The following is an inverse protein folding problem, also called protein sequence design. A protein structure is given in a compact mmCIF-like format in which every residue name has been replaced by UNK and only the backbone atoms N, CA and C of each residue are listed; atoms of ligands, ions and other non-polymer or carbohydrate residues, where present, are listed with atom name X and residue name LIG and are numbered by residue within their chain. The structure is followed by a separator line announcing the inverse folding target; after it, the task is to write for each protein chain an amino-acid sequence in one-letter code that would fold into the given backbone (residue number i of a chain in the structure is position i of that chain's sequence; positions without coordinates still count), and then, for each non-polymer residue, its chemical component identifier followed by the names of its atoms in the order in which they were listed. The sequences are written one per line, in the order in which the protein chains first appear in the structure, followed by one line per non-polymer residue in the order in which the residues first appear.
data_IF_649438726946
#
_entry.id   IF_649438726946
#
_cell.length_a   1.000
_cell.length_b   1.000
_cell.length_c   1.000
_cell.angle_alpha   90.00
_cell.angle_beta   90.00
_cell.angle_gamma   90.00
#
_symmetry.space_group_name_H-M   'P 1'
#
loop_
_entity.id
_entity.type
_entity.pdbx_description
1 polymer ?
#
# COMPACT_ATOMS: atom_id res chain seq x y z
N UNK A 1 -45.39 -52.91 15.42
CA UNK A 1 -45.88 -52.42 14.06
C UNK A 1 -45.63 -51.00 14.68
N UNK A 2 -44.37 -50.50 14.43
CA UNK A 2 -43.91 -48.91 14.97
C UNK A 2 -43.06 -48.10 13.28
N UNK A 3 -44.03 -47.40 13.02
CA UNK A 3 -43.58 -46.20 12.60
C UNK A 3 -42.29 -46.21 11.77
N UNK A 4 -41.92 -46.72 10.47
CA UNK A 4 -41.07 -46.58 9.58
C UNK A 4 -41.32 -45.09 8.69
N UNK A 5 -41.72 -44.05 9.21
CA UNK A 5 -41.48 -42.94 8.82
C UNK A 5 -40.42 -41.65 9.58
N UNK A 6 -39.80 -42.26 10.05
CA UNK A 6 -38.47 -41.15 10.73
C UNK A 6 -36.77 -41.24 10.06
N UNK A 7 -37.23 -42.41 9.81
CA UNK A 7 -35.76 -42.90 8.77
C UNK A 7 -35.28 -41.93 7.46
N UNK A 8 -36.59 -41.41 6.69
CA UNK A 8 -36.42 -41.16 5.34
C UNK A 8 -36.41 -39.68 5.15
N UNK A 9 -36.08 -38.90 6.13
CA UNK A 9 -36.44 -37.35 6.24
C UNK A 9 -34.70 -37.31 6.74
N UNK A 10 -34.15 -37.80 6.74
CA UNK A 10 -32.33 -37.56 7.06
C UNK A 10 -31.49 -37.60 5.87
N UNK A 11 -32.16 -38.02 4.77
CA UNK A 11 -31.69 -38.21 3.27
C UNK A 11 -32.07 -37.08 2.38
N UNK A 12 -32.74 -36.11 3.09
CA UNK A 12 -33.40 -35.06 2.08
C UNK A 12 -32.44 -33.31 2.17
N UNK A 13 -31.98 -33.40 1.70
CA UNK A 13 -31.15 -31.95 1.16
C UNK A 13 -30.11 -31.36 2.48
N UNK A 14 -29.12 -31.88 3.14
CA UNK A 14 -27.94 -31.63 3.49
C UNK A 14 -26.90 -31.67 1.56
N UNK A 15 -27.30 -32.04 0.82
CA UNK A 15 -27.02 -31.66 -0.40
C UNK A 15 -27.89 -30.27 -0.54
N UNK A 16 -27.35 -29.10 0.28
CA UNK A 16 -27.28 -27.41 -0.31
C UNK A 16 -25.58 -28.31 -0.16
N UNK A 17 -25.65 -28.84 -1.60
CA UNK A 17 -24.79 -28.64 -2.63
C UNK A 17 -24.60 -26.71 -2.17
N UNK A 18 -23.24 -27.06 -1.78
CA UNK A 18 -22.16 -26.01 -1.71
C UNK A 18 -22.36 -25.70 -3.50
N UNK A 19 -23.41 -25.27 -3.91
CA UNK A 19 -23.15 -23.82 -5.17
C UNK A 19 -21.70 -23.01 -4.54
N UNK A 20 -20.84 -23.50 -4.79
CA UNK A 20 -19.39 -23.19 -5.13
C UNK A 20 -20.03 -22.19 -6.59
N UNK A 21 -20.70 -21.23 -6.14
CA UNK A 21 -20.65 -19.83 -7.12
C UNK A 21 -19.11 -19.33 -7.11
N UNK A 22 -18.76 -20.35 -8.32
CA UNK A 22 -17.06 -20.44 -9.27
C UNK A 22 -17.22 -18.73 -9.14
N UNK A 23 -17.31 -18.20 -8.23
CA UNK A 23 -16.33 -16.81 -8.33
C UNK A 23 -14.71 -16.59 -9.32
N UNK A 24 -14.82 -16.24 -9.87
CA UNK A 24 -13.21 -15.34 -10.50
C UNK A 24 -12.22 -15.30 -9.28
N UNK A 25 -12.06 -17.18 -8.46
CA UNK A 25 -11.25 -17.09 -6.98
C UNK A 25 -10.19 -16.25 -7.18
N UNK A 26 -9.48 -15.18 -7.57
CA UNK A 26 -8.08 -15.04 -7.09
C UNK A 26 -7.43 -14.54 -6.03
N UNK A 27 -6.76 -15.14 -5.39
CA UNK A 27 -6.29 -14.50 -3.80
C UNK A 27 -5.38 -13.33 -3.88
N UNK A 28 -6.32 -12.19 -3.92
CA UNK A 28 -5.70 -10.99 -4.02
C UNK A 28 -4.14 -10.43 -3.34
N UNK A 29 -2.65 -10.38 -3.89
CA UNK A 29 -1.43 -10.48 -2.44
C UNK A 29 -1.66 -8.75 -2.45
N UNK A 30 -1.48 -7.87 -3.82
CA UNK A 30 -1.56 -6.60 -3.48
C UNK A 30 -2.87 -5.87 -4.75
N UNK A 31 -2.77 -4.56 -4.00
CA UNK A 31 -2.96 -3.75 -3.23
C UNK A 31 -3.45 -4.70 -1.92
N UNK A 32 -3.21 -4.05 -0.61
CA UNK A 32 -4.08 -4.71 0.60
C UNK A 32 -4.74 -3.64 1.07
N UNK A 33 -5.56 -4.03 1.68
CA UNK A 33 -6.64 -2.98 2.69
C UNK A 33 -6.35 -2.07 3.11
N UNK A 34 -6.79 -0.73 2.65
CA UNK A 34 -6.24 0.79 3.07
C UNK A 34 -4.94 1.03 2.50
N UNK A 35 -4.88 0.18 1.41
CA UNK A 35 -3.65 1.29 0.18
C UNK A 35 -3.55 2.07 -0.79
N UNK A 36 -2.67 3.20 -0.58
CA UNK A 36 -2.88 4.80 -0.98
C UNK A 36 -2.05 4.59 -2.47
N UNK A 37 -2.49 5.13 -3.38
CA UNK A 37 -2.29 5.65 -4.58
C UNK A 37 -2.16 6.39 -5.18
N UNK A 38 -0.39 7.31 -5.32
CA UNK A 38 -0.50 8.26 -5.68
C UNK A 38 -0.17 8.99 -7.34
N UNK A 39 -0.88 9.91 -7.86
CA UNK A 39 -0.79 10.31 -8.92
C UNK A 39 0.68 10.46 -9.50
N UNK A 40 1.26 9.68 -10.82
CA UNK A 40 2.40 10.01 -10.92
C UNK A 40 3.02 8.33 -11.03
N UNK A 41 2.32 7.64 -10.23
CA UNK A 41 3.46 6.66 -10.10
C UNK A 41 2.80 5.10 -10.59
N UNK A 42 3.67 4.31 -10.76
CA UNK A 42 3.02 2.76 -11.22
C UNK A 42 2.62 1.80 -9.87
N UNK A 43 1.96 1.17 -9.55
CA UNK A 43 1.31 0.01 -9.21
C UNK A 43 1.07 -1.08 -9.42
N UNK A 44 1.66 -2.30 -8.65
CA UNK A 44 1.25 -3.82 -9.37
C UNK A 44 -0.16 -4.12 -8.14
N UNK A 45 -1.07 -4.56 -9.47
CA UNK A 45 -1.89 -5.21 -8.77
C UNK A 45 -1.39 -6.67 -8.96
N UNK A 46 -1.48 -7.93 -7.96
CA UNK A 46 -0.51 -9.03 -8.11
C UNK A 46 -2.00 -10.38 -7.00
N UNK A 47 -2.03 -11.23 -8.14
CA UNK A 47 -2.35 -12.01 -7.01
C UNK A 47 -1.70 -13.72 -7.14
N UNK A 48 -1.51 -14.22 -6.05
CA UNK A 48 -1.02 -15.44 -6.06
C UNK A 48 -0.90 -16.27 -6.83
N UNK A 49 -1.88 -16.77 -7.73
CA UNK A 49 -2.07 -18.29 -8.20
C UNK A 49 -2.16 -17.89 -10.08
N UNK A 50 -2.30 -18.39 -10.62
CA UNK A 50 -2.55 -18.43 -12.18
C UNK A 50 -4.05 -18.70 -12.25
N UNK A 51 -4.58 -17.28 -12.79
CA UNK A 51 -5.99 -17.77 -13.18
C UNK A 51 -6.29 -18.84 -13.99
N UNK A 52 -7.48 -19.63 -13.95
CA UNK A 52 -7.75 -20.99 -14.52
C UNK A 52 -8.56 -20.53 -15.95
N UNK A 53 -9.06 -19.27 -16.27
CA UNK A 53 -9.47 -18.67 -17.43
C UNK A 53 -8.89 -17.29 -17.61
N UNK A 54 -9.30 -16.62 -18.77
CA UNK A 54 -8.81 -15.32 -19.04
C UNK A 54 -9.40 -14.20 -17.95
N UNK A 55 -8.63 -13.68 -17.26
CA UNK A 55 -9.40 -12.10 -16.51
C UNK A 55 -9.27 -10.85 -17.14
N UNK A 56 -10.23 -10.07 -16.80
CA UNK A 56 -9.94 -8.37 -16.77
C UNK A 56 -9.98 -8.32 -15.42
N UNK A 57 -8.97 -7.30 -15.05
CA UNK A 57 -8.98 -6.13 -14.09
C UNK A 57 -9.42 -5.01 -13.98
N UNK A 58 -10.02 -4.46 -13.28
CA UNK A 58 -10.09 -2.98 -13.22
C UNK A 58 -10.18 -2.24 -11.91
N UNK A 59 -9.96 -0.73 -12.28
CA UNK A 59 -10.10 -0.16 -11.18
C UNK A 59 -11.58 0.38 -11.41
N UNK A 60 -12.11 0.29 -10.51
CA UNK A 60 -13.67 1.07 -10.20
C UNK A 60 -13.32 2.28 -9.20
N UNK A 61 -14.43 3.22 -9.39
CA UNK A 61 -14.58 4.36 -8.58
C UNK A 61 -15.49 3.88 -7.65
N UNK A 62 -15.64 3.45 -6.30
CA UNK A 62 -16.47 3.53 -4.99
C UNK A 62 -17.55 4.41 -4.97
N UNK A 63 -16.99 5.95 -5.07
CA UNK A 63 -17.51 7.04 -4.94
C UNK A 63 -18.64 7.62 -6.07
N UNK A 64 -18.91 7.02 -6.84
CA UNK A 64 -19.48 7.23 -8.07
C UNK A 64 -20.33 6.21 -9.06
N UNK A 65 -21.32 5.59 -8.28
CA UNK A 65 -22.07 4.46 -9.00
C UNK A 65 -21.15 3.42 -9.47
N UNK A 66 -19.81 2.82 -8.69
CA UNK A 66 -18.84 1.62 -9.38
C UNK A 66 -18.49 1.95 -10.40
N UNK A 67 -18.54 3.21 -11.46
CA UNK A 67 -18.15 3.26 -12.84
C UNK A 67 -16.36 2.84 -12.66
N UNK A 68 -16.28 2.09 -13.80
CA UNK A 68 -14.94 1.84 -14.19
C UNK A 68 -13.71 2.94 -14.34
N UNK A 69 -12.56 3.44 -13.97
CA UNK A 69 -11.91 4.07 -14.55
C UNK A 69 -10.82 3.72 -15.11
N UNK A 70 -10.26 3.06 -15.19
CA UNK A 70 -9.28 1.77 -15.83
C UNK A 70 -9.16 0.35 -16.05
N UNK A 71 -8.78 -0.34 -17.10
CA UNK A 71 -9.02 -1.72 -17.06
C UNK A 71 -7.89 -2.28 -17.25
N UNK A 72 -6.86 -3.45 -17.27
CA UNK A 72 -6.41 -4.17 -18.13
C UNK A 72 -6.45 -4.76 -19.54
N UNK A 73 -7.74 -4.63 -19.93
CA UNK A 73 -8.04 -5.69 -20.91
C UNK A 73 -7.87 -7.09 -20.54
N UNK A 74 -7.33 -7.81 -21.30
CA UNK A 74 -7.23 -9.38 -21.17
C UNK A 74 -6.49 -9.99 -20.87
N UNK A 75 -6.11 -10.15 -19.66
CA UNK A 75 -5.29 -10.91 -18.98
C UNK A 75 -5.07 -12.55 -19.15
N UNK A 76 -3.80 -13.05 -19.38
CA UNK A 76 -3.73 -14.80 -19.65
C UNK A 76 -3.64 -15.39 -18.42
N UNK A 77 -4.32 -16.48 -18.53
CA UNK A 77 -4.25 -17.12 -16.96
C UNK A 77 -3.44 -17.50 -16.52
N UNK A 78 -1.74 -17.59 -17.51
CA UNK A 78 -0.73 -17.56 -16.73
C UNK A 78 -0.13 -16.37 -15.78
N UNK A 79 -0.85 -15.52 -16.42
CA UNK A 79 -0.01 -14.07 -15.82
C UNK A 79 -0.76 -14.05 -14.65
N UNK A 80 0.06 -13.46 -13.38
CA UNK A 80 -0.61 -12.79 -12.29
C UNK A 80 -0.52 -11.60 -11.57
N UNK A 81 -0.03 -10.50 -12.32
CA UNK A 81 0.09 -9.25 -12.20
C UNK A 81 -0.64 -8.70 -13.22
N UNK A 82 -0.76 -7.00 -12.84
CA UNK A 82 -1.31 -5.96 -13.28
C UNK A 82 -0.53 -4.36 -13.30
N UNK A 83 0.20 -3.84 -13.46
CA UNK A 83 0.41 -2.50 -13.83
C UNK A 83 -0.42 -1.82 -14.26
N UNK A 84 -0.57 -0.33 -12.81
CA UNK A 84 -1.49 0.58 -12.96
C UNK A 84 -1.17 1.89 -12.89
N UNK A 85 -0.44 2.66 -13.95
CA UNK A 85 0.21 4.10 -14.00
C UNK A 85 -1.33 5.19 -13.84
N UNK A 86 -0.97 5.57 -11.99
CA UNK A 86 -2.33 6.54 -11.80
C UNK A 86 -2.00 8.26 -12.71
N UNK A 87 -3.19 8.11 -13.45
CA UNK A 87 -3.45 9.22 -14.01
C UNK A 87 -4.06 10.53 -12.96
N UNK A 88 -3.33 11.83 -13.45
CA UNK A 88 -3.87 13.06 -12.53
C UNK A 88 -5.63 13.37 -12.97
N UNK A 89 -5.93 12.92 -14.11
CA UNK A 89 -7.31 13.46 -14.81
C UNK A 89 -8.79 12.12 -14.39
N UNK A 90 -7.86 11.33 -13.24
CA UNK A 90 -8.98 10.56 -12.85
C UNK A 90 -9.83 10.79 -11.07
N UNK A 91 -8.58 11.95 -10.61
CA UNK A 91 -9.32 12.65 -9.35
C UNK A 91 -10.07 13.72 -9.71
N UNK A 92 -10.54 13.92 -10.81
CA UNK A 92 -11.31 15.18 -11.08
C UNK A 92 -11.19 16.29 -10.17
N UNK A 93 -9.96 16.88 -9.95
CA UNK A 93 -9.70 17.89 -8.96
C UNK A 93 -10.11 17.35 -7.62
N UNK A 94 -10.23 16.18 -7.01
CA UNK A 94 -10.94 15.45 -5.74
C UNK A 94 -9.08 15.30 -5.28
N UNK A 95 -9.11 15.07 -3.88
CA UNK A 95 -8.22 14.75 -3.28
C UNK A 95 -8.89 12.92 -2.40
N UNK A 96 -7.81 12.53 -2.68
CA UNK A 96 -8.39 11.04 -1.52
C UNK A 96 -10.07 10.50 -2.27
N UNK A 97 -9.68 10.06 -3.37
CA UNK A 97 -10.42 8.99 -3.91
C UNK A 97 -11.20 7.97 -4.00
N UNK A 98 -11.49 7.39 -3.23
CA UNK A 98 -12.29 5.90 -2.92
C UNK A 98 -12.00 4.89 -4.40
N UNK A 99 -11.12 3.91 -4.65
CA UNK A 99 -11.40 3.35 -5.57
C UNK A 99 -11.29 2.19 -5.48
N UNK A 100 -11.52 0.86 -6.05
CA UNK A 100 -11.37 -0.58 -5.44
C UNK A 100 -11.06 -1.10 -6.60
N UNK A 101 -10.08 -2.54 -6.38
CA UNK A 101 -10.07 -3.27 -7.62
C UNK A 101 -11.33 -4.23 -7.69
N UNK A 102 -11.57 -4.26 -8.94
CA UNK A 102 -12.87 -5.66 -9.54
C UNK A 102 -11.88 -6.33 -10.40
N UNK A 103 -12.06 -8.00 -10.67
CA UNK A 103 -11.67 -8.57 -11.12
C UNK A 103 -13.00 -9.65 -11.79
N UNK A 104 -12.71 -9.55 -12.64
CA UNK A 104 -13.96 -10.34 -13.77
C UNK A 104 -13.35 -11.33 -14.57
N UNK A 105 -13.68 -12.82 -14.74
CA UNK A 105 -13.13 -13.42 -16.01
C UNK A 105 -14.18 -13.21 -17.17
N UNK A 106 -13.59 -13.58 -18.47
CA UNK A 106 -13.48 -13.28 -19.62
C UNK A 106 -14.90 -13.77 -20.28
N UNK A 107 -14.91 -14.85 -19.99
CA UNK A 107 -15.89 -15.63 -20.43
C UNK A 107 -17.26 -16.16 -19.92
N UNK A 108 -17.01 -15.73 -18.17
CA UNK A 108 -17.46 -15.92 -17.15
C UNK A 108 -19.60 -15.15 -17.04
N UNK A 109 -20.27 -16.11 -16.39
CA UNK A 109 -21.29 -14.85 -16.56
C UNK A 109 -20.88 -13.70 -15.52
N UNK A 110 -21.79 -12.69 -15.91
CA UNK A 110 -21.76 -11.83 -14.99
C UNK A 110 -21.89 -11.99 -13.29
N UNK A 111 -21.93 -12.95 -13.02
CA UNK A 111 -22.27 -13.41 -11.71
C UNK A 111 -21.29 -13.44 -10.54
N UNK A 112 -20.02 -13.83 -11.41
CA UNK A 112 -18.61 -14.44 -11.56
C UNK A 112 -17.64 -13.16 -10.81
N UNK A 113 -18.40 -12.05 -10.69
CA UNK A 113 -17.17 -10.56 -10.41
C UNK A 113 -16.12 -10.69 -9.24
N UNK A 114 -15.12 -10.71 -8.87
CA UNK A 114 -14.72 -10.53 -7.46
C UNK A 114 -14.43 -9.13 -7.20
N UNK A 115 -14.79 -8.51 -5.93
CA UNK A 115 -14.14 -7.40 -5.75
C UNK A 115 -13.18 -7.32 -5.02
N UNK A 116 -12.44 -6.75 -4.90
CA UNK A 116 -10.84 -6.89 -4.14
C UNK A 116 -10.87 -5.83 -3.52
N UNK A 117 -9.79 -4.87 -2.72
CA UNK A 117 -9.40 -4.36 -1.55
C UNK A 117 -9.44 -2.90 -2.68
N UNK A 118 -9.97 -2.06 -0.99
CA UNK A 118 -10.34 -0.43 -1.20
C UNK A 118 -8.82 0.01 -1.39
N UNK A 119 -8.64 0.85 -2.33
CA UNK A 119 -7.54 1.79 -3.09
C UNK A 119 -7.71 3.63 -2.15
N UNK A 120 -7.42 4.17 -1.58
CA UNK A 120 -7.53 5.68 -2.08
C UNK A 120 -6.06 6.36 -2.88
N UNK A 121 -6.77 6.69 -4.02
CA UNK A 121 -5.79 7.55 -5.06
C UNK A 121 -6.03 9.25 -4.54
N UNK A 122 -4.45 9.60 -4.37
CA UNK A 122 -3.99 10.65 -3.47
C UNK A 122 -3.64 11.76 -4.86
N UNK A 123 -3.72 12.83 -5.36
CA UNK A 123 -2.84 13.95 -5.84
C UNK A 123 -1.27 13.88 -5.12
N UNK A 124 -0.90 13.51 -4.00
CA UNK A 124 0.13 13.32 -3.86
C UNK A 124 0.51 12.07 -2.85
N UNK A 125 2.40 11.55 -2.49
CA UNK A 125 2.05 10.43 -1.99
C UNK A 125 2.82 11.44 -0.50
N UNK A 126 1.41 10.99 0.07
CA UNK A 126 1.29 11.24 1.60
C UNK A 126 2.35 9.80 2.16
N UNK A 127 3.70 10.27 2.67
CA UNK A 127 3.96 9.81 3.90
C UNK A 127 3.01 10.04 5.01
N UNK A 128 2.41 9.14 5.15
CA UNK A 128 1.53 8.73 6.49
C UNK A 128 2.65 9.31 7.63
N UNK A 129 2.35 10.35 7.70
CA UNK A 129 2.69 10.78 9.56
C UNK A 129 1.97 9.67 10.53
N UNK A 130 2.65 7.99 10.65
CA UNK A 130 2.05 7.60 11.43
C UNK A 130 2.72 7.47 12.95
N UNK A 131 1.88 8.96 12.98
CA UNK A 131 1.09 8.88 14.67
C UNK A 131 0.04 8.40 14.96
N UNK A 132 -0.41 6.96 14.48
CA UNK A 132 -1.45 6.46 14.89
C UNK A 132 -0.73 4.85 15.78
N UNK A 133 -0.48 4.83 16.95
CA UNK A 133 0.43 3.66 17.67
C UNK A 133 -0.07 2.53 17.59
N UNK A 134 -1.37 2.11 16.51
CA UNK A 134 -1.59 0.80 16.97
C UNK A 134 -1.20 0.20 15.14
N UNK A 135 -0.72 0.85 14.22
CA UNK A 135 0.09 0.18 13.30
C UNK A 135 1.83 -0.55 13.40
N UNK A 136 2.35 -0.06 14.58
CA UNK A 136 3.36 -0.77 14.92
C UNK A 136 3.52 -1.94 15.04
N UNK A 137 2.42 -2.59 15.25
CA UNK A 137 2.60 -4.11 16.29
C UNK A 137 2.60 -4.77 15.00
N UNK A 138 2.17 -4.69 13.94
CA UNK A 138 2.02 -5.65 12.91
C UNK A 138 3.36 -6.53 12.25
N UNK A 139 4.85 -5.61 12.36
CA UNK A 139 5.95 -5.93 11.18
C UNK A 139 7.31 -6.15 12.53
N UNK A 140 7.49 -6.86 13.62
CA UNK A 140 8.95 -6.48 14.01
C UNK A 140 10.10 -6.22 13.46
N UNK A 141 10.13 -6.03 12.31
CA UNK A 141 11.52 -5.91 11.46
C UNK A 141 11.62 -4.53 11.04
N UNK A 142 9.98 -4.24 10.43
CA UNK A 142 10.37 -2.26 10.39
C UNK A 142 10.27 -1.46 11.98
N UNK A 143 9.81 -2.09 12.44
CA UNK A 143 10.29 -1.85 14.19
C UNK A 143 11.47 -1.59 14.34
N UNK A 144 12.44 -2.40 14.31
CA UNK A 144 13.69 -2.48 14.29
C UNK A 144 14.64 -1.44 13.72
N UNK A 145 13.98 -1.12 12.01
CA UNK A 145 14.57 -0.82 11.47
C UNK A 145 14.44 0.92 11.09
N UNK A 146 13.01 0.93 11.88
CA UNK A 146 12.94 2.11 12.06
C UNK A 146 13.48 3.45 12.98
N UNK A 147 13.84 2.12 14.29
CA UNK A 147 14.50 2.65 16.08
C UNK A 147 16.03 3.04 14.89
N UNK A 148 16.51 1.94 14.36
CA UNK A 148 18.13 1.90 14.24
C UNK A 148 17.99 3.06 12.80
N UNK A 149 17.14 3.54 12.19
CA UNK A 149 16.99 4.80 11.19
C UNK A 149 17.18 6.23 12.12
N UNK A 150 16.18 5.92 13.03
CA UNK A 150 16.04 7.12 13.88
C UNK A 150 17.60 7.57 14.60
N UNK A 151 17.87 6.52 15.16
CA UNK A 151 19.25 6.19 15.86
C UNK A 151 20.08 6.98 15.45
N UNK A 152 20.60 6.38 14.02
CA UNK A 152 21.59 7.16 13.10
C UNK A 152 21.61 8.12 12.54
N UNK A 153 20.31 8.72 12.38
CA UNK A 153 19.92 9.95 11.95
C UNK A 153 20.21 10.79 13.55
N UNK A 154 19.83 10.94 14.44
CA UNK A 154 20.24 11.55 15.94
C UNK A 154 21.35 11.81 16.22
N UNK A 155 22.17 10.84 16.07
CA UNK A 155 23.68 10.81 16.13
C UNK A 155 24.32 11.59 15.05
N UNK A 156 24.18 11.27 13.84
CA UNK A 156 24.65 12.05 12.44
C UNK A 156 24.72 13.53 12.74
N UNK A 157 23.59 13.83 13.11
CA UNK A 157 23.24 15.49 13.86
C UNK A 157 23.73 15.52 14.81
N UNK A 158 24.17 14.61 16.03
CA UNK A 158 25.08 15.57 16.79
C UNK A 158 26.47 15.85 16.39
N UNK A 159 27.26 14.66 15.76
CA UNK A 159 28.69 14.74 15.40
C UNK A 159 28.42 15.86 14.30
N UNK A 160 27.86 16.34 13.49
CA UNK A 160 27.81 17.58 12.88
C UNK A 160 27.53 18.70 13.87
N UNK A 161 26.70 18.69 14.60
CA UNK A 161 27.04 20.09 15.96
C UNK A 161 28.07 19.98 16.58
N UNK A 162 28.43 18.75 16.74
CA UNK A 162 30.37 18.87 17.78
C UNK A 162 31.25 18.94 16.81
N UNK A 163 31.44 19.19 15.73
CA UNK A 163 32.22 19.86 14.65
C UNK A 163 31.91 20.92 14.84
N UNK A 164 31.01 21.28 14.07
CA UNK A 164 30.55 22.71 14.06
C UNK A 164 31.10 24.02 15.26
N UNK A 165 30.83 23.27 16.74
CA UNK A 165 30.72 23.88 18.26
C UNK A 165 32.62 23.93 18.13
N UNK A 166 33.26 22.94 18.04
CA UNK A 166 34.49 22.63 17.86
C UNK A 166 35.50 23.80 17.24
N UNK A 167 35.00 23.56 15.57
CA UNK A 167 35.32 24.17 14.77
C UNK A 167 35.32 25.94 14.86
N UNK A 168 34.03 26.27 15.69
CA UNK A 168 33.63 27.70 15.96
C UNK A 168 34.53 28.54 16.84
N UNK A 169 34.90 27.40 18.34
CA UNK A 169 35.84 27.54 19.40
C UNK A 169 37.37 27.63 18.90
N UNK A 170 37.96 27.07 18.10
CA UNK A 170 38.99 27.48 17.37
C UNK A 170 39.45 28.29 16.45
N UNK A 171 38.20 28.95 15.96
CA UNK A 171 38.36 30.43 15.03
C UNK A 171 38.42 31.71 16.02
N UNK A 172 37.25 31.13 17.07
CA UNK A 172 37.91 32.24 18.34
C UNK A 172 39.45 32.32 18.99
N UNK A 173 39.87 31.26 19.05
CA UNK A 173 40.79 31.50 19.82
C UNK A 173 41.85 32.00 18.68
N UNK A 174 42.06 31.30 17.55
CA UNK A 174 43.28 31.78 16.21
C UNK A 174 42.89 33.36 16.54
N UNK A 175 41.47 34.02 16.29
CA UNK A 175 41.48 35.42 15.99
C UNK A 175 42.12 36.13 17.23
N UNK A 176 41.85 35.57 18.38
CA UNK A 176 42.20 36.29 19.62
C UNK A 176 43.89 36.46 19.66
N UNK A 177 44.68 35.05 19.63
CA UNK A 177 45.77 34.74 19.19
C UNK A 177 46.50 36.27 18.67
N UNK A 178 45.73 35.89 17.33
CA UNK A 178 45.75 37.38 16.20
C UNK A 178 45.92 38.44 16.52
N UNK A 179 45.44 38.97 17.47
CA UNK A 179 44.82 40.16 18.05
C UNK A 179 45.89 40.50 19.11
N UNK A 180 46.03 39.75 20.08
CA UNK A 180 47.15 39.89 20.48
C UNK A 180 48.69 40.40 19.56
N UNK A 181 48.55 39.34 19.32
CA UNK A 181 50.39 39.17 18.44
C UNK A 181 50.44 41.02 17.54
N UNK A 182 49.37 40.88 17.17
CA UNK A 182 49.20 42.62 16.31
C UNK A 182 49.12 43.63 17.95
N UNK A 183 48.79 43.43 18.51
CA UNK A 183 48.97 44.40 19.73
C UNK A 183 50.76 44.89 19.65
N UNK A 184 51.13 43.76 20.44
CA UNK A 184 52.72 43.48 20.39
C UNK A 184 53.27 44.25 18.99
N UNK A 185 52.99 44.09 17.94
CA UNK A 185 53.96 45.51 17.48
C UNK A 185 53.28 46.80 17.17
N UNK A 186 52.51 47.13 17.76
CA UNK A 186 51.90 48.22 18.07
C UNK A 186 52.60 49.55 19.13
N UNK A 187 53.62 48.80 19.88
CA UNK A 187 54.12 49.91 21.20
C UNK A 187 55.49 49.28 20.86
#
# INVERSE_FOLDING_TARGET
MMKSTLFLSLFSVVFLAFASIARADVELLTPGSGSRWAVGYTYAVRWKQPAEEFLEVALENKDQNNTVITSSGIIPSNQTFWFVKIDKKWLNKQDNKTTRIVVAPQNGEKTKVQVGPEILLSSSFYWMHVVDKAAFDYNPIDKRLAIGISVALTCSILLILVIHISTRKTRRILASERKNQLSTFRG
#
